data_IF_724742545505
#
_entry.id   IF_724742545505
#
_cell.length_a   1.000
_cell.length_b   1.000
_cell.length_c   1.000
_cell.angle_alpha   90.00
_cell.angle_beta   90.00
_cell.angle_gamma   90.00
#
_symmetry.space_group_name_H-M   'P 1'
#
loop_
_entity.id
_entity.type
_entity.pdbx_description
1 polymer ?
#
# COMPACT_ATOMS: atom_id res chain seq x y z
N UNK A 1 -13.23 -9.43 -14.03
CA UNK A 1 -13.14 -10.83 -13.36
C UNK A 1 -12.05 -12.11 -14.05
N UNK A 2 -11.99 -12.46 -15.48
CA UNK A 2 -11.86 -13.39 -16.14
C UNK A 2 -10.18 -12.95 -16.19
N UNK A 3 -9.70 -11.49 -17.28
CA UNK A 3 -8.26 -10.85 -17.29
C UNK A 3 -7.45 -10.94 -16.03
N UNK A 4 -8.23 -10.28 -14.53
CA UNK A 4 -7.79 -10.97 -13.24
C UNK A 4 -6.97 -11.94 -12.76
N UNK A 5 -8.23 -12.74 -12.97
CA UNK A 5 -8.08 -14.41 -12.58
C UNK A 5 -6.43 -14.68 -13.44
N UNK A 6 -6.73 -14.95 -15.13
CA UNK A 6 -5.81 -14.57 -15.71
C UNK A 6 -4.66 -14.31 -15.58
N UNK A 7 -4.35 -13.03 -14.76
CA UNK A 7 -2.56 -12.16 -14.30
C UNK A 7 -2.82 -13.08 -12.85
N UNK A 8 -3.87 -13.37 -12.15
CA UNK A 8 -3.31 -14.39 -10.76
C UNK A 8 -2.92 -15.33 -10.84
N UNK A 9 -2.16 -15.90 -11.77
CA UNK A 9 -2.30 -17.78 -12.02
C UNK A 9 -3.83 -18.27 -12.72
N UNK A 10 -4.74 -18.02 -12.78
CA UNK A 10 -6.04 -18.76 -12.95
C UNK A 10 -7.02 -18.76 -11.66
N UNK A 11 -6.46 -18.01 -10.27
CA UNK A 11 -7.54 -17.80 -9.09
C UNK A 11 -8.78 -17.82 -9.80
N UNK A 12 -9.89 -18.36 -9.18
CA UNK A 12 -11.26 -17.97 -9.29
C UNK A 12 -10.89 -16.94 -8.64
N UNK A 13 -12.55 -15.95 -9.22
CA UNK A 13 -12.62 -14.48 -8.88
C UNK A 13 -14.36 -15.14 -8.27
N UNK A 14 -14.33 -15.29 -7.18
CA UNK A 14 -15.91 -15.50 -6.80
C UNK A 14 -16.60 -14.27 -6.68
N UNK A 15 -16.61 -12.84 -6.35
CA UNK A 15 -17.30 -11.41 -5.85
C UNK A 15 -15.83 -10.61 -6.55
N UNK A 16 -16.97 -9.99 -7.10
CA UNK A 16 -16.05 -8.22 -7.28
C UNK A 16 -16.84 -7.04 -7.23
N UNK A 17 -16.02 -6.06 -7.00
CA UNK A 17 -16.26 -4.88 -6.70
C UNK A 17 -16.04 -3.93 -7.83
N UNK A 18 -16.84 -3.38 -8.81
CA UNK A 18 -16.47 -2.63 -9.69
C UNK A 18 -17.06 -0.93 -9.03
N UNK A 19 -16.00 -0.37 -8.72
CA UNK A 19 -16.27 1.15 -8.97
C UNK A 19 -15.87 2.28 -10.01
N UNK A 20 -16.39 3.69 -9.90
CA UNK A 20 -16.03 4.64 -10.64
C UNK A 20 -15.77 5.58 -9.74
N UNK A 21 -14.80 6.80 -10.33
CA UNK A 21 -14.84 8.12 -9.47
C UNK A 21 -15.68 8.77 -8.92
N UNK A 22 -17.15 8.66 -8.90
CA UNK A 22 -18.06 9.86 -8.43
C UNK A 22 -18.59 8.28 -6.83
N UNK A 23 -18.30 6.91 -7.61
CA UNK A 23 -18.63 5.79 -6.10
C UNK A 23 -17.78 5.59 -5.25
N UNK A 24 -16.28 6.45 -5.68
CA UNK A 24 -15.38 6.32 -4.26
C UNK A 24 -15.55 7.47 -3.66
N UNK A 25 -15.88 8.77 -4.20
CA UNK A 25 -16.37 10.21 -3.49
C UNK A 25 -17.48 9.49 -2.53
N UNK A 26 -18.73 8.96 -3.23
CA UNK A 26 -19.90 8.99 -2.42
C UNK A 26 -19.29 7.43 -1.22
N UNK A 27 -18.91 6.96 -1.19
CA UNK A 27 -18.09 6.05 -0.46
C UNK A 27 -17.33 6.68 0.86
N UNK A 28 -16.37 7.59 0.48
CA UNK A 28 -15.57 7.97 1.36
C UNK A 28 -16.76 8.98 2.28
N UNK A 29 -17.74 9.50 1.32
CA UNK A 29 -18.63 10.13 2.51
C UNK A 29 -19.29 9.59 3.39
N UNK A 30 -20.14 8.17 3.14
CA UNK A 30 -20.17 7.69 3.89
C UNK A 30 -19.62 6.59 4.51
N UNK A 31 -18.44 6.42 4.55
CA UNK A 31 -17.82 6.38 5.32
C UNK A 31 -17.51 7.20 6.77
N UNK A 32 -17.74 8.72 6.45
CA UNK A 32 -17.65 9.93 7.01
C UNK A 32 -16.14 10.11 6.91
N UNK A 33 -15.16 10.51 5.12
CA UNK A 33 -14.47 11.06 5.62
C UNK A 33 -13.12 10.05 6.05
N UNK A 34 -11.65 10.47 5.27
CA UNK A 34 -10.56 9.35 5.23
C UNK A 34 -9.60 9.97 5.66
N UNK A 35 -8.54 9.48 6.71
CA UNK A 35 -7.04 10.40 7.22
C UNK A 35 -6.16 9.95 6.23
N UNK A 36 -5.57 11.34 5.57
CA UNK A 36 -4.16 10.69 4.74
C UNK A 36 -3.25 11.90 5.20
N UNK A 37 -2.41 11.12 5.13
CA UNK A 37 -0.45 12.47 5.07
C UNK A 37 -0.68 13.14 3.50
N UNK A 38 -0.76 14.37 3.34
CA UNK A 38 -0.91 15.04 2.46
C UNK A 38 0.64 15.76 2.23
N UNK A 39 1.50 15.12 1.46
CA UNK A 39 3.34 14.77 1.03
C UNK A 39 3.53 16.62 1.56
N UNK A 40 3.10 17.50 0.37
CA UNK A 40 2.82 18.74 0.29
C UNK A 40 2.14 19.64 0.23
N UNK A 41 2.13 20.95 -0.05
CA UNK A 41 0.88 21.55 -0.40
C UNK A 41 0.15 21.27 -2.11
N UNK A 42 -0.62 21.40 -2.07
CA UNK A 42 -1.15 20.71 -3.59
C UNK A 42 -2.24 21.84 -3.92
N UNK A 43 -1.68 22.25 -5.06
CA UNK A 43 -2.48 23.32 -5.62
C UNK A 43 -2.76 23.21 -6.88
N UNK A 44 -3.82 23.47 -7.12
CA UNK A 44 -3.78 23.17 -8.72
C UNK A 44 -5.25 23.72 -9.48
N UNK A 45 -5.38 24.14 -10.58
CA UNK A 45 -6.72 24.96 -11.27
C UNK A 45 -6.62 24.54 -12.79
N UNK A 46 -7.67 23.97 -13.07
CA UNK A 46 -8.21 23.95 -14.28
C UNK A 46 -9.35 24.43 -14.59
N UNK A 47 -9.74 25.27 -15.14
CA UNK A 47 -11.45 26.08 -15.40
C UNK A 47 -11.81 24.97 -16.68
N UNK A 48 -11.40 24.18 -17.72
CA UNK A 48 -11.85 23.66 -18.72
C UNK A 48 -12.25 22.25 -17.69
N UNK A 49 -11.43 21.70 -17.10
CA UNK A 49 -12.28 20.50 -16.31
C UNK A 49 -12.77 20.70 -15.35
N UNK A 50 -13.20 21.91 -14.59
CA UNK A 50 -13.71 22.46 -13.52
C UNK A 50 -13.34 21.64 -12.12
N UNK A 51 -11.26 21.16 -12.28
CA UNK A 51 -10.98 21.11 -11.55
C UNK A 51 -9.93 21.48 -10.66
N UNK A 52 -10.53 21.67 -9.12
CA UNK A 52 -10.11 22.40 -8.38
C UNK A 52 -9.44 22.30 -7.17
N UNK A 53 -8.06 22.14 -7.14
CA UNK A 53 -7.30 21.35 -5.77
C UNK A 53 -6.55 22.54 -5.27
N UNK A 54 -7.01 22.42 -3.38
CA UNK A 54 -6.49 22.99 -2.58
C UNK A 54 -6.50 22.10 -1.03
N UNK A 55 -5.35 21.70 -1.40
CA UNK A 55 -5.02 20.67 0.08
C UNK A 55 -3.66 20.85 0.64
N UNK A 56 -4.01 21.33 1.80
CA UNK A 56 -2.54 21.39 2.52
C UNK A 56 -1.49 20.40 2.52
N UNK A 57 -0.61 20.67 3.02
CA UNK A 57 0.69 19.79 3.75
C UNK A 57 0.02 19.19 4.98
N UNK A 58 0.33 18.15 5.31
CA UNK A 58 0.06 17.60 6.74
C UNK A 58 -1.06 16.78 7.07
N UNK A 59 -1.01 15.82 7.89
CA UNK A 59 -2.02 14.84 8.27
C UNK A 59 -3.65 15.68 8.20
N UNK A 60 -4.38 15.58 7.14
CA UNK A 60 -6.04 15.35 7.21
C UNK A 60 -6.86 14.99 6.99
N UNK A 61 -7.71 14.91 7.50
CA UNK A 61 -8.99 13.99 7.30
C UNK A 61 -10.14 14.96 5.85
N UNK A 62 -10.13 13.90 4.90
CA UNK A 62 -10.89 14.08 4.10
C UNK A 62 -12.06 14.01 3.60
N UNK A 63 -12.97 14.72 2.83
CA UNK A 63 -13.88 13.93 2.82
C UNK A 63 -13.78 13.62 1.06
N UNK A 64 -15.42 13.05 0.10
CA UNK A 64 -14.73 12.46 -0.18
C UNK A 64 -14.45 13.71 -1.85
N UNK A 65 -15.09 14.78 -1.31
CA UNK A 65 -14.46 15.82 -3.12
C UNK A 65 -13.04 15.74 -2.71
N UNK A 66 -12.36 16.05 -1.06
CA UNK A 66 -10.86 16.18 -0.93
C UNK A 66 -9.99 15.31 -1.74
N UNK A 67 -10.69 14.02 -1.06
CA UNK A 67 -10.05 12.35 -1.23
C UNK A 67 -9.68 12.70 -3.26
N UNK A 68 -10.98 13.46 -4.12
CA UNK A 68 -10.67 13.17 -5.26
C UNK A 68 -9.71 14.43 -5.67
N UNK A 69 -9.63 15.21 -5.09
CA UNK A 69 -8.78 16.33 -5.06
C UNK A 69 -7.02 15.53 -5.22
N UNK A 70 -7.31 14.85 -3.99
CA UNK A 70 -5.56 14.25 -3.68
C UNK A 70 -5.23 13.34 -4.70
N UNK A 71 -6.20 12.84 -4.96
CA UNK A 71 -6.11 11.32 -6.26
C UNK A 71 -5.70 11.82 -7.85
N UNK A 72 -6.34 13.22 -7.50
CA UNK A 72 -6.00 13.75 -9.44
C UNK A 72 -4.79 14.74 -9.38
N UNK A 73 -4.86 14.87 -8.27
CA UNK A 73 -3.05 16.07 -8.27
C UNK A 73 -2.10 15.61 -9.50
N UNK A 74 -1.73 15.99 -10.43
CA UNK A 74 -0.71 15.28 -11.27
C UNK A 74 0.95 16.56 -11.11
N UNK A 75 0.53 17.35 -10.83
CA UNK A 75 1.93 18.32 -10.49
C UNK A 75 2.76 18.43 -9.60
N UNK A 76 3.28 16.65 -10.01
CA UNK A 76 4.46 16.35 -8.78
C UNK A 76 5.65 16.18 -9.10
N UNK A 77 7.09 15.64 -9.12
CA UNK A 77 8.43 15.37 -9.96
C UNK A 77 8.28 14.38 -9.92
N UNK A 78 7.01 13.67 -9.69
CA UNK A 78 6.98 11.98 -9.31
C UNK A 78 6.02 11.00 -10.77
N UNK A 79 5.23 12.21 -11.73
CA UNK A 79 4.24 11.78 -12.62
C UNK A 79 3.49 10.61 -12.17
N UNK A 80 3.12 9.81 -13.03
CA UNK A 80 2.25 8.63 -12.85
C UNK A 80 2.73 8.03 -11.80
N UNK A 81 4.22 7.78 -11.18
CA UNK A 81 4.58 6.61 -9.93
C UNK A 81 3.94 7.41 -8.89
N UNK A 82 3.81 8.72 -8.68
CA UNK A 82 3.11 9.48 -7.48
C UNK A 82 1.79 9.42 -7.85
N UNK A 83 0.96 9.41 -8.52
CA UNK A 83 -0.08 9.22 -9.02
C UNK A 83 -0.46 7.56 -8.27
N UNK A 84 0.27 6.55 -8.82
CA UNK A 84 0.14 5.42 -8.17
C UNK A 84 0.26 5.26 -6.66
N UNK A 85 0.98 6.00 -5.77
CA UNK A 85 1.18 6.31 -4.61
C UNK A 85 0.64 6.78 -4.23
N UNK A 86 -0.44 7.96 -4.45
CA UNK A 86 -1.51 8.18 -3.91
C UNK A 86 -3.05 7.41 -4.03
N UNK A 87 -3.19 7.01 -5.17
CA UNK A 87 -3.99 5.73 -4.90
C UNK A 87 -3.91 4.75 -3.86
N UNK A 88 -2.90 4.34 -4.08
CA UNK A 88 -2.61 3.06 -2.48
C UNK A 88 -2.63 4.01 -1.26
N UNK A 89 -2.03 5.17 -1.47
CA UNK A 89 -2.71 6.04 0.43
C UNK A 89 -3.79 5.79 0.47
N UNK A 90 -4.74 6.38 -0.55
CA UNK A 90 -6.05 6.73 -0.35
C UNK A 90 -6.72 5.19 -0.06
N UNK A 91 -6.53 3.92 -1.25
CA UNK A 91 -7.11 2.54 -0.53
C UNK A 91 -6.78 2.07 0.40
N UNK A 92 -5.28 2.73 1.05
CA UNK A 92 -5.12 2.10 2.66
C UNK A 92 -6.26 2.91 3.63
N UNK A 93 -6.33 4.48 3.48
CA UNK A 93 -7.13 5.21 3.87
C UNK A 93 -8.63 4.57 3.86
N UNK A 94 -9.10 4.22 3.06
CA UNK A 94 -10.61 3.98 2.86
C UNK A 94 -10.71 2.34 3.69
N UNK A 95 -9.43 1.91 3.48
CA UNK A 95 -9.68 0.46 4.66
C UNK A 95 -9.54 0.50 5.90
N UNK A 96 -8.45 1.23 6.57
CA UNK A 96 -8.67 1.54 7.42
C UNK A 96 -9.27 2.41 8.22
N UNK A 97 -10.25 3.00 7.64
CA UNK A 97 -11.32 3.63 7.89
C UNK A 97 -12.60 2.66 8.15
N UNK A 98 -12.50 1.85 6.82
CA UNK A 98 -13.46 0.62 6.95
C UNK A 98 -13.35 -0.42 8.52
N UNK A 99 -12.24 -0.43 8.56
CA UNK A 99 -12.26 -1.06 9.95
C UNK A 99 -12.07 -0.53 11.28
N UNK A 100 -12.67 0.96 11.42
CA UNK A 100 -12.95 1.70 12.47
C UNK A 100 -13.93 1.15 12.94
N UNK A 101 -14.59 0.71 14.28
CA UNK A 101 -15.54 0.10 14.93
C UNK A 101 -16.45 1.58 15.36
N UNK A 102 -16.59 2.75 15.05
CA UNK A 102 -17.37 3.42 14.20
C UNK A 102 -18.05 3.48 13.24
N UNK A 103 -17.82 3.10 12.34
CA UNK A 103 -18.19 3.20 10.95
C UNK A 103 -19.34 1.91 10.75
N UNK A 104 -19.71 1.09 12.03
CA UNK A 104 -20.83 0.11 12.09
C UNK A 104 -22.23 1.16 12.06
N UNK A 105 -22.13 2.20 12.61
CA UNK A 105 -23.46 2.94 12.81
C UNK A 105 -23.91 3.84 11.48
N UNK A 106 -23.13 3.39 10.45
CA UNK A 106 -22.80 4.02 9.34
C UNK A 106 -23.03 3.02 7.65
N UNK A 107 -23.39 1.75 8.65
CA UNK A 107 -23.27 0.78 7.35
C UNK A 107 -24.61 0.89 6.31
N UNK A 108 -25.51 1.22 7.15
CA UNK A 108 -26.95 1.20 6.23
C UNK A 108 -26.67 2.50 4.99
N UNK A 109 -25.93 3.51 5.25
CA UNK A 109 -25.55 4.89 4.04
C UNK A 109 -24.39 3.95 3.53
N UNK A 110 -23.63 3.23 3.86
CA UNK A 110 -22.52 2.42 3.16
C UNK A 110 -22.90 1.81 2.10
N UNK A 111 -24.57 0.40 2.91
CA UNK A 111 -25.14 -0.29 1.47
C UNK A 111 -26.04 0.56 0.34
N UNK A 112 -26.49 1.73 0.77
CA UNK A 112 -27.21 2.65 0.51
C UNK A 112 -26.23 3.34 -1.11
N UNK A 113 -25.45 3.12 -0.65
CA UNK A 113 -23.80 4.06 -1.89
C UNK A 113 -23.83 2.70 -2.65
N UNK A 114 -23.32 1.94 -1.97
CA UNK A 114 -22.69 0.64 -3.11
C UNK A 114 -24.09 0.19 -3.81
N UNK A 115 -25.44 -0.04 -3.02
CA UNK A 115 -26.41 -0.28 -4.22
C UNK A 115 -26.73 0.96 -5.35
N UNK A 116 -26.24 1.95 -5.04
CA UNK A 116 -26.36 3.01 -6.05
C UNK A 116 -25.39 3.75 -7.08
N UNK A 117 -24.22 3.18 -6.64
CA UNK A 117 -22.84 3.85 -7.22
C UNK A 117 -21.61 2.49 -7.88
N UNK A 118 -22.16 1.40 -7.18
CA UNK A 118 -20.92 0.50 -6.98
C UNK A 118 -21.75 -0.58 -7.88
N UNK A 119 -20.66 -1.49 -8.68
CA UNK A 119 -21.13 -2.46 -9.75
C UNK A 119 -20.92 -3.85 -8.78
N UNK A 120 -21.17 -4.50 -8.14
CA UNK A 120 -21.19 -5.78 -7.27
C UNK A 120 -22.05 -6.96 -7.82
N UNK A 121 -21.82 -8.08 -7.53
CA UNK A 121 -22.33 -9.44 -7.16
C UNK A 121 -22.64 -9.68 -6.01
N UNK A 122 -22.62 -9.16 -5.32
CA UNK A 122 -22.18 -9.17 -3.54
C UNK A 122 -24.21 -8.97 -3.39
N UNK A 123 -24.34 -10.07 -2.49
CA UNK A 123 -25.64 -9.79 -1.53
C UNK A 123 -25.06 -8.49 -0.38
N UNK A 124 -26.65 -8.56 0.02
CA UNK A 124 -26.80 -7.18 1.28
C UNK A 124 -26.27 -8.05 2.10
N UNK A 125 -26.74 -9.43 2.42
CA UNK A 125 -26.14 -10.42 3.32
C UNK A 125 -24.62 -10.40 3.55
N UNK A 126 -23.71 -10.49 2.36
CA UNK A 126 -22.95 -10.62 2.57
C UNK A 126 -21.86 -9.32 2.89
N UNK A 127 -22.84 -8.09 2.31
CA UNK A 127 -22.01 -7.00 2.37
C UNK A 127 -22.34 -6.72 3.95
N UNK A 128 -23.07 -6.83 4.75
CA UNK A 128 -23.53 -6.76 6.27
C UNK A 128 -22.48 -7.58 6.62
N UNK A 129 -22.00 -9.16 6.42
CA UNK A 129 -21.27 -10.03 6.95
C UNK A 129 -19.51 -9.44 6.89
N UNK A 130 -19.33 -8.77 5.36
CA UNK A 130 -17.98 -8.61 5.03
C UNK A 130 -17.42 -7.24 6.34
N UNK A 131 -18.68 -6.29 7.17
CA UNK A 131 -18.62 -5.09 7.52
C UNK A 131 -18.62 -5.65 9.14
N UNK A 132 -19.13 -6.94 9.42
CA UNK A 132 -19.20 -7.38 10.86
C UNK A 132 -17.47 -7.95 10.84
N UNK A 133 -16.87 -8.59 9.90
CA UNK A 133 -15.41 -9.56 9.49
C UNK A 133 -14.65 -8.51 9.58
N UNK A 134 -14.49 -7.05 8.71
CA UNK A 134 -14.01 -5.88 9.23
C UNK A 134 -13.60 -5.62 10.69
N UNK A 135 -14.92 -5.27 11.07
CA UNK A 135 -14.95 -4.48 12.42
C UNK A 135 -14.37 -5.49 13.70
N UNK A 136 -13.65 -6.69 13.12
CA UNK A 136 -12.95 -7.61 13.98
C UNK A 136 -11.64 -7.86 13.70
N UNK A 137 -11.29 -7.50 12.29
CA UNK A 137 -9.90 -7.71 11.59
C UNK A 137 -9.44 -6.79 12.32
N UNK A 138 -7.34 -7.58 13.04
CA UNK A 138 -6.88 -6.47 13.17
C UNK A 138 -6.47 -5.48 12.10
N UNK A 139 -6.06 -4.51 12.24
CA UNK A 139 -5.52 -4.11 10.72
C UNK A 139 -4.25 -4.36 10.49
N UNK A 140 -2.92 -4.57 11.15
CA UNK A 140 -1.81 -5.56 11.02
C UNK A 140 -2.71 -7.17 10.04
N UNK A 141 -3.11 -7.20 10.31
CA UNK A 141 -3.16 -8.53 9.36
C UNK A 141 -4.05 -7.57 7.83
N UNK A 142 -4.09 -6.55 7.96
CA UNK A 142 -4.29 -6.52 6.06
C UNK A 142 -3.03 -6.13 5.15
N UNK A 143 -2.50 -6.82 4.30
CA UNK A 143 -2.06 -6.68 3.81
C UNK A 143 -2.87 -5.97 2.57
N UNK A 144 -2.01 -5.14 1.82
CA UNK A 144 -1.87 -4.24 0.40
C UNK A 144 -0.18 -4.42 -0.32
N UNK A 145 -0.27 -5.47 -1.37
CA UNK A 145 0.69 -5.09 -2.07
C UNK A 145 1.00 -4.76 -3.75
N UNK A 146 1.51 -4.10 -3.97
CA UNK A 146 1.26 -4.16 -5.75
C UNK A 146 1.89 -5.52 -6.19
N UNK A 147 1.51 -6.28 -7.60
CA UNK A 147 1.53 -7.22 -8.41
C UNK A 147 3.03 -6.56 -8.76
N UNK A 148 4.16 -7.95 -9.01
CA UNK A 148 5.19 -7.63 -9.45
C UNK A 148 6.04 -7.22 -11.09
N UNK A 149 6.49 -6.34 -10.58
CA UNK A 149 6.30 -5.54 -12.31
C UNK A 149 7.26 -4.48 -12.33
N UNK A 150 7.60 -4.16 -13.65
CA UNK A 150 8.11 -3.04 -13.79
C UNK A 150 7.29 -1.57 -14.65
N UNK A 151 8.23 -0.49 -14.55
CA UNK A 151 7.96 -0.13 -15.85
C UNK A 151 8.13 0.17 -16.85
N UNK A 152 7.59 0.57 -18.33
CA UNK A 152 8.52 0.30 -19.55
C UNK A 152 8.94 1.70 -19.52
N UNK A 153 9.20 2.21 -18.95
CA UNK A 153 9.63 3.77 -19.30
C UNK A 153 8.70 4.90 -20.08
N UNK A 154 8.86 5.43 -20.62
CA UNK A 154 8.14 6.64 -21.67
C UNK A 154 8.09 5.23 -23.17
N UNK A 155 7.14 4.83 -23.16
CA UNK A 155 7.19 3.27 -24.25
C UNK A 155 7.23 4.13 -25.47
N UNK A 156 7.28 3.52 -26.36
CA UNK A 156 7.23 3.86 -28.04
C UNK A 156 6.44 4.87 -28.63
N UNK A 157 5.43 5.35 -27.72
CA UNK A 157 4.39 5.78 -27.99
C UNK A 157 3.98 7.01 -26.63
N UNK A 158 4.82 7.10 -25.82
CA UNK A 158 4.82 8.16 -24.70
C UNK A 158 3.82 7.84 -23.79
N UNK A 159 3.25 6.75 -24.01
CA UNK A 159 2.77 6.01 -23.03
C UNK A 159 3.60 4.85 -21.77
N UNK A 160 2.97 5.21 -20.58
CA UNK A 160 3.78 4.49 -19.45
C UNK A 160 3.28 3.43 -18.95
N UNK A 161 3.60 2.22 -19.16
CA UNK A 161 2.74 0.80 -18.59
C UNK A 161 3.36 0.44 -17.67
N UNK A 162 2.92 -0.34 -16.71
CA UNK A 162 3.35 -0.91 -16.00
C UNK A 162 3.19 -3.06 -16.42
N UNK A 163 4.28 -3.21 -16.74
CA UNK A 163 4.49 -4.68 -17.18
C UNK A 163 4.83 -5.96 -16.23
N UNK A 164 3.15 -6.56 -16.12
CA UNK A 164 3.74 -7.85 -14.49
C UNK A 164 4.86 -8.59 -15.18
N UNK A 165 5.91 -9.23 -13.87
CA UNK A 165 6.26 -10.09 -13.73
C UNK A 165 5.76 -11.24 -14.23
N UNK A 166 5.17 -12.08 -14.57
CA UNK A 166 4.05 -13.72 -14.31
C UNK A 166 4.67 -14.15 -13.48
N UNK A 167 5.70 -15.09 -13.08
CA UNK A 167 6.35 -15.65 -12.51
C UNK A 167 6.11 -15.20 -10.96
N UNK A 168 6.85 -14.25 -10.78
CA UNK A 168 6.53 -13.49 -9.64
C UNK A 168 4.95 -13.54 -8.83
N UNK A 169 4.09 -12.87 -10.00
CA UNK A 169 2.92 -12.78 -9.94
C UNK A 169 2.51 -14.74 -9.65
N UNK A 170 2.73 -15.29 -10.09
CA UNK A 170 2.22 -16.41 -10.18
C UNK A 170 2.37 -17.17 -8.47
N UNK A 171 4.17 -17.00 -8.32
CA UNK A 171 4.62 -17.34 -7.02
C UNK A 171 3.64 -16.97 -6.15
N UNK A 172 3.48 -15.97 -5.74
CA UNK A 172 2.65 -14.32 -5.04
C UNK A 172 1.11 -15.26 -4.78
N UNK A 173 0.68 -15.47 -5.83
CA UNK A 173 -0.88 -16.20 -6.15
C UNK A 173 -0.91 -17.31 -5.54
N UNK A 174 0.20 -18.05 -5.39
CA UNK A 174 0.49 -19.54 -5.02
C UNK A 174 0.57 -19.19 -3.46
N UNK A 175 1.12 -18.85 -2.82
CA UNK A 175 1.51 -17.84 -1.23
C UNK A 175 0.23 -17.60 -0.78
N UNK A 176 -0.52 -16.73 -1.87
CA UNK A 176 -1.34 -15.62 -0.86
C UNK A 176 -3.00 -16.92 -0.93
N UNK A 177 -3.01 -17.81 -2.06
CA UNK A 177 -4.32 -18.16 -2.48
C UNK A 177 -4.34 -19.45 -2.54
N UNK A 178 -3.24 -20.38 -2.95
CA UNK A 178 -3.12 -21.37 -2.45
C UNK A 178 -3.29 -22.72 -1.35
N UNK A 179 -4.89 -22.91 -1.12
CA UNK A 179 -5.53 -22.98 0.45
C UNK A 179 -4.39 -24.51 0.66
N UNK A 180 -4.27 -25.36 -0.23
CA UNK A 180 -4.01 -26.67 0.11
C UNK A 180 -2.40 -26.39 1.02
N UNK A 181 -1.49 -25.47 0.99
CA UNK A 181 -0.58 -25.08 1.13
C UNK A 181 -0.45 -25.51 3.13
N UNK A 182 -1.79 -24.74 3.41
CA UNK A 182 -1.97 -24.32 5.24
C UNK A 182 -1.63 -25.93 6.09
N UNK A 183 -1.50 -26.90 4.95
CA UNK A 183 -1.71 -28.22 5.54
C UNK A 183 -0.37 -28.78 5.60
N UNK A 184 0.41 -28.44 4.77
CA UNK A 184 1.87 -29.14 4.62
C UNK A 184 2.86 -28.33 5.45
N UNK A 185 2.61 -26.65 5.67
CA UNK A 185 3.16 -25.85 5.85
C UNK A 185 3.97 -26.14 7.44
N UNK A 186 3.28 -26.49 8.51
CA UNK A 186 3.73 -27.38 9.50
C UNK A 186 5.15 -28.28 9.65
N UNK A 187 5.19 -28.55 8.46
CA UNK A 187 6.15 -29.86 8.74
C UNK A 187 7.57 -28.98 7.49
N UNK A 188 7.28 -27.61 7.01
CA UNK A 188 8.33 -27.17 6.53
C UNK A 188 8.77 -26.02 6.41
N UNK A 189 8.75 -25.40 7.79
CA UNK A 189 10.08 -24.43 8.44
C UNK A 189 11.44 -24.91 7.76
N UNK A 190 11.55 -25.47 6.77
CA UNK A 190 12.91 -25.36 5.99
C UNK A 190 13.54 -23.66 6.24
N UNK A 191 14.10 -23.43 6.73
CA UNK A 191 15.29 -21.75 6.80
C UNK A 191 15.52 -21.72 4.90
N UNK A 192 14.25 -21.42 4.53
CA UNK A 192 14.95 -19.75 3.40
C UNK A 192 15.47 -18.77 4.28
N UNK A 193 16.75 -19.05 4.78
CA UNK A 193 17.83 -18.06 5.40
C UNK A 193 17.45 -17.17 3.73
N UNK A 194 17.12 -16.22 3.83
CA UNK A 194 17.01 -15.00 2.48
C UNK A 194 18.37 -14.84 3.11
N UNK A 195 19.51 -14.39 2.42
CA UNK A 195 20.81 -14.02 2.17
C UNK A 195 20.95 -12.69 1.94
N UNK A 196 21.17 -11.84 3.45
CA UNK A 196 21.20 -10.58 3.32
C UNK A 196 21.61 -9.99 2.46
N UNK A 197 23.36 -10.21 1.51
CA UNK A 197 23.65 -9.88 0.14
C UNK A 197 22.75 -9.43 -0.75
N UNK A 198 21.80 -10.58 -0.97
CA UNK A 198 20.65 -10.49 -2.44
C UNK A 198 19.64 -9.34 -1.86
N UNK A 199 19.08 -9.07 -0.68
CA UNK A 199 18.41 -7.94 -0.31
C UNK A 199 18.61 -6.73 -0.96
N UNK A 200 17.71 -6.39 -1.99
CA UNK A 200 17.74 -4.65 -2.21
C UNK A 200 16.88 -4.01 -0.93
N UNK A 201 17.56 -2.99 -0.01
CA UNK A 201 17.13 -2.50 0.68
C UNK A 201 16.97 -0.84 0.94
N UNK A 202 15.85 -0.03 0.60
CA UNK A 202 16.08 1.15 0.33
C UNK A 202 15.48 1.91 1.61
N UNK A 203 15.94 3.24 1.71
CA UNK A 203 15.91 3.76 3.18
C UNK A 203 15.23 4.70 2.77
N UNK A 204 13.69 4.95 3.51
CA UNK A 204 13.28 6.47 3.38
C UNK A 204 12.94 7.17 4.88
N UNK A 205 13.79 8.36 4.65
CA UNK A 205 13.74 8.84 6.23
C UNK A 205 12.30 9.89 6.65
N UNK A 206 12.40 9.33 8.03
CA UNK A 206 10.89 10.12 8.62
C UNK A 206 11.27 11.22 9.74
N UNK A 207 12.15 10.83 10.03
CA UNK A 207 12.99 11.58 11.12
C UNK A 207 13.16 13.07 10.82
N UNK A 208 14.38 13.45 10.20
CA UNK A 208 15.11 14.48 9.39
C UNK A 208 16.58 14.56 10.01
N UNK A 209 16.96 13.36 10.45
CA UNK A 209 18.30 13.17 10.83
C UNK A 209 18.77 12.01 9.93
N UNK A 210 19.77 13.21 8.86
CA UNK A 210 20.99 12.40 8.04
C UNK A 210 21.87 12.04 8.82
N UNK A 211 22.01 11.82 10.47
CA UNK A 211 22.93 11.33 10.81
C UNK A 211 22.28 9.75 11.45
N UNK A 212 21.51 9.83 11.59
CA UNK A 212 20.40 8.74 11.77
C UNK A 212 20.68 7.90 10.67
N UNK A 213 20.44 8.19 9.39
CA UNK A 213 20.11 7.80 7.96
C UNK A 213 22.03 6.91 7.59
N UNK A 214 22.62 7.84 7.91
CA UNK A 214 24.22 7.38 7.50
C UNK A 214 24.26 5.99 8.31
N UNK A 215 24.11 6.36 10.05
CA UNK A 215 24.12 5.22 10.96
C UNK A 215 23.73 4.31 10.53
N UNK A 216 22.40 4.03 10.23
CA UNK A 216 21.60 2.87 9.95
C UNK A 216 22.36 1.95 8.43
N UNK A 217 22.88 3.08 7.42
CA UNK A 217 23.22 2.42 6.30
C UNK A 217 24.43 1.77 6.71
N UNK A 218 25.48 2.33 7.57
CA UNK A 218 26.83 1.82 7.72
C UNK A 218 26.30 0.04 8.39
N UNK A 219 25.40 0.33 9.45
CA UNK A 219 24.75 -0.69 10.45
C UNK A 219 24.33 -1.86 9.86
N UNK A 220 23.26 -1.80 8.38
CA UNK A 220 23.47 -2.36 7.31
C UNK A 220 24.20 -3.28 6.21
N UNK A 221 25.05 -2.61 5.98
CA UNK A 221 26.70 -2.65 5.00
C UNK A 221 27.54 -3.92 6.21
N UNK A 222 27.19 -3.51 7.37
CA UNK A 222 28.34 -4.28 8.64
C UNK A 222 27.11 -6.02 8.66
N UNK A 223 26.37 -6.18 8.86
CA UNK A 223 25.38 -6.92 8.74
C UNK A 223 25.29 -7.88 7.35
N UNK A 224 26.03 -7.21 6.27
CA UNK A 224 25.59 -7.72 5.06
C UNK A 224 25.56 -7.30 3.84
N UNK A 225 24.26 -6.63 4.23
CA UNK A 225 23.48 -5.90 2.97
C UNK A 225 24.19 -5.13 2.01
N UNK A 226 24.45 -5.92 0.74
CA UNK A 226 25.46 -5.13 -0.50
C UNK A 226 24.79 -3.91 -1.12
N UNK A 227 23.49 -4.22 -1.19
CA UNK A 227 22.08 -3.04 -2.42
C UNK A 227 21.77 -2.08 -1.15
N UNK A 228 22.70 -1.46 -0.37
CA UNK A 228 21.41 0.18 0.71
C UNK A 228 21.80 1.29 -0.41
N UNK A 229 20.51 1.56 -0.76
CA UNK A 229 20.35 3.26 -0.85
C UNK A 229 19.55 4.11 -0.26
N UNK A 230 19.36 5.48 -0.15
CA UNK A 230 18.81 5.86 0.40
C UNK A 230 17.46 6.80 -0.61
N UNK A 231 16.65 6.45 -0.46
CA UNK A 231 15.42 6.98 -1.62
C UNK A 231 14.60 8.36 -0.80
N UNK A 232 13.88 8.77 -1.00
CA UNK A 232 13.59 9.78 -0.94
C UNK A 232 12.57 10.06 0.84
N UNK A 233 12.84 10.89 1.02
CA UNK A 233 12.08 10.97 2.73
C UNK A 233 11.02 10.24 2.64
N UNK A 234 10.31 9.87 3.93
CA UNK A 234 9.06 9.66 4.11
C UNK A 234 8.31 10.86 4.63
N UNK A 235 7.05 11.37 4.23
CA UNK A 235 6.80 12.82 4.25
C UNK A 235 5.94 12.74 5.83
N UNK A 236 5.34 11.39 6.45
CA UNK A 236 4.33 11.38 7.65
C UNK A 236 5.67 10.97 8.48
N UNK A 237 5.68 11.67 9.82
CA UNK A 237 6.97 11.16 11.02
C UNK A 237 6.19 10.30 11.73
N UNK A 238 7.22 9.11 11.53
CA UNK A 238 6.71 7.91 12.09
C UNK A 238 7.06 7.51 13.88
N UNK A 239 6.69 6.97 14.37
CA UNK A 239 7.07 7.01 15.99
C UNK A 239 7.77 5.85 16.19
N UNK A 240 7.33 4.48 15.33
CA UNK A 240 7.91 3.42 15.28
C UNK A 240 8.28 3.57 13.62
N UNK A 241 9.15 2.12 13.32
CA UNK A 241 10.35 2.26 11.95
C UNK A 241 9.48 0.93 11.14
N UNK A 242 8.89 1.27 9.99
CA UNK A 242 8.09 0.39 9.17
C UNK A 242 9.71 -0.18 8.14
N UNK A 243 9.35 -1.83 7.96
CA UNK A 243 10.05 -2.48 7.39
C UNK A 243 9.15 -2.79 6.36
N UNK A 244 8.64 -2.45 5.45
CA UNK A 244 7.94 -2.63 3.84
C UNK A 244 8.61 -3.84 3.12
N UNK A 245 7.66 -4.84 3.20
CA UNK A 245 7.64 -5.54 2.37
C UNK A 245 7.03 -5.64 0.85
N UNK A 246 7.78 -5.15 -0.07
CA UNK A 246 7.38 -4.17 -0.78
C UNK A 246 6.43 -5.16 -2.30
N UNK A 247 7.06 -6.08 -2.81
CA UNK A 247 7.04 -7.06 -3.29
C UNK A 247 6.15 -8.71 -2.90
N UNK A 248 5.50 -8.06 -1.40
CA UNK A 248 5.40 -9.30 -1.02
C UNK A 248 6.05 -10.24 -0.07
N UNK A 249 7.57 -10.08 -0.12
CA UNK A 249 8.70 -10.91 0.53
C UNK A 249 8.42 -10.47 1.57
N UNK A 250 8.01 -11.46 2.52
CA UNK A 250 8.28 -11.46 4.02
C UNK A 250 9.25 -12.18 4.69
N UNK A 251 10.02 -13.20 3.72
CA UNK A 251 11.42 -13.42 3.98
C UNK A 251 12.21 -12.48 4.09
N UNK A 252 12.51 -11.68 3.12
CA UNK A 252 13.42 -10.49 3.54
C UNK A 252 13.04 -9.80 4.74
N UNK A 253 11.76 -9.18 4.57
CA UNK A 253 11.20 -8.36 5.49
C UNK A 253 12.05 -9.16 6.99
N UNK A 254 11.78 -10.17 7.18
CA UNK A 254 11.82 -10.85 8.17
C UNK A 254 13.16 -10.60 8.54
N UNK A 255 14.11 -10.70 8.00
CA UNK A 255 15.92 -11.03 7.86
C UNK A 255 16.04 -9.87 8.09
N UNK A 256 15.44 -8.40 7.57
CA UNK A 256 16.18 -7.40 7.42
C UNK A 256 15.09 -7.00 9.58
N UNK A 257 14.39 -7.40 9.94
CA UNK A 257 13.88 -6.74 11.33
C UNK A 257 14.07 -7.89 12.16
N UNK A 258 14.81 -8.85 11.94
CA UNK A 258 15.35 -10.03 13.27
C UNK A 258 17.37 -8.76 13.05
N UNK A 259 17.87 -8.86 12.06
CA UNK A 259 19.28 -7.74 12.31
C UNK A 259 19.19 -7.03 13.13
N UNK A 260 17.93 -5.75 12.63
CA UNK A 260 17.69 -4.73 13.21
C UNK A 260 17.20 -4.75 14.43
N UNK A 261 16.45 -5.45 14.95
CA UNK A 261 15.57 -5.24 16.50
C UNK A 261 14.96 -4.53 16.62
N UNK A 262 14.45 -3.87 15.53
CA UNK A 262 13.66 -2.40 15.45
C UNK A 262 12.49 -2.65 14.56
N UNK A 263 11.68 -1.90 14.71
CA UNK A 263 10.20 -1.71 14.01
C UNK A 263 9.46 -2.80 13.67
N UNK A 264 8.32 -2.60 12.99
CA UNK A 264 7.44 -3.17 12.52
C UNK A 264 6.68 -4.06 10.72
N UNK A 265 6.99 -5.11 10.46
CA UNK A 265 7.04 -5.84 9.23
C UNK A 265 5.41 -5.07 8.79
N UNK A 266 5.40 -4.67 7.95
CA UNK A 266 4.31 -4.45 7.13
C UNK A 266 4.47 -4.92 5.04
N UNK A 267 3.41 -5.42 4.75
CA UNK A 267 3.18 -5.73 3.60
C UNK A 267 2.26 -5.03 2.70
N UNK A 268 3.25 -3.92 2.72
CA UNK A 268 2.48 -2.87 1.52
C UNK A 268 3.73 -2.81 0.29
N UNK A 269 3.01 -1.86 -0.83
CA UNK A 269 3.35 -1.30 -1.63
C UNK A 269 3.91 0.56 -1.18
N UNK A 270 4.11 0.58 -0.28
CA UNK A 270 3.87 2.14 -0.09
C UNK A 270 5.80 2.53 -0.01
N UNK A 271 6.50 1.57 0.31
CA UNK A 271 8.00 1.75 -0.16
C UNK A 271 8.67 2.24 -1.71
N UNK A 272 9.80 1.88 -1.90
CA UNK A 272 10.33 1.89 -3.29
C UNK A 272 10.18 1.36 -3.96
N UNK A 273 9.62 1.54 -4.86
CA UNK A 273 9.27 0.68 -6.59
C UNK A 273 10.81 -0.57 -6.58
N UNK A 274 11.76 -0.23 -6.15
CA UNK A 274 13.33 -0.69 -6.65
C UNK A 274 13.44 -1.49 -5.68
N UNK A 275 13.01 -1.32 -4.72
CA UNK A 275 13.55 -2.60 -3.59
C UNK A 275 12.27 -3.71 -2.69
N UNK A 276 13.49 -4.58 -2.57
CA UNK A 276 12.89 -5.97 -1.74
C UNK A 276 12.49 -5.77 -0.78
N UNK A 277 12.85 -4.78 0.10
CA UNK A 277 11.99 -4.18 1.95
C UNK A 277 12.51 -2.29 1.79
N UNK A 278 12.31 -2.11 1.95
CA UNK A 278 11.75 -0.52 2.28
C UNK A 278 11.53 -0.21 3.37
N UNK A 279 12.53 0.20 4.17
CA UNK A 279 13.20 0.83 5.59
C UNK A 279 12.31 2.45 5.89
N UNK A 280 11.47 2.50 6.31
CA UNK A 280 10.54 3.98 6.70
C UNK A 280 10.76 3.84 8.55
N UNK A 281 12.55 4.61 8.19
CA UNK A 281 12.99 5.22 9.48
C UNK A 281 12.13 5.87 10.49
N UNK A 282 11.61 5.49 11.59
CA UNK A 282 10.83 6.09 12.76
C UNK A 282 12.00 6.76 13.62
N UNK A 283 10.91 7.45 14.95
CA UNK A 283 11.92 8.24 15.61
C UNK A 283 12.23 6.75 17.13
N UNK A 284 12.00 5.92 17.30
CA UNK A 284 12.37 4.66 17.83
C UNK A 284 13.69 4.62 17.37
N UNK A 285 14.63 4.63 16.58
CA UNK A 285 15.77 4.55 15.99
C UNK A 285 16.82 5.67 16.34
N UNK A 286 15.76 6.79 16.73
CA UNK A 286 16.66 7.78 17.42
C UNK A 286 17.41 7.45 18.66
N UNK A 287 16.47 6.38 19.30
CA UNK A 287 16.91 6.16 20.60
C UNK A 287 18.18 5.13 20.92
N UNK A 288 18.29 4.28 20.13
CA UNK A 288 19.27 3.56 19.97
C UNK A 288 20.50 3.86 19.74
#
# INVERSE_FOLDING_TARGET
>A
AKSISELVGGVEIDRYIRVNVQGVEKLIDALGGVTVYVPKDMKYQDDSQHLYINLKKGKQHLDGEEAMQFLRFRYDEYGDIGRVQRQQTLMRAIVEQSLNPGVIVRVPKIIEVIKSHIDTNLSVEELVALTGFASQTDRSKVQMMMLPGEFNGTGREGVSYWIPHENEIRDLATQYFDRDRDRDEEENEKENTTDPANITVAIQDSTGSSRAVRRLVEELQELGYNDVYIDKDWPEPLKVTRIIAQNGDNAGAAVVKADLDIGEIRVESTGSLRSDVTIQLGKDWLKR
#
